data_IF_788618198743
#
_entry.id   IF_788618198743
#
_cell.length_a   1.000
_cell.length_b   1.000
_cell.length_c   1.000
_cell.angle_alpha   90.00
_cell.angle_beta   90.00
_cell.angle_gamma   90.00
#
_symmetry.space_group_name_H-M   'P 1'
#
loop_
_entity.id
_entity.type
_entity.pdbx_description
1 polymer ?
#
# COMPACT_ATOMS: atom_id res chain seq x y z
N UNK A 1 -41.46 -30.75 -23.54
CA UNK A 1 -40.44 -31.97 -23.30
C UNK A 1 -39.08 -31.71 -24.25
N UNK A 2 -38.25 -31.17 -23.54
CA UNK A 2 -36.76 -31.09 -24.22
C UNK A 2 -36.43 -29.79 -24.78
N UNK A 3 -36.10 -28.65 -24.15
CA UNK A 3 -34.72 -27.93 -24.35
C UNK A 3 -33.46 -28.50 -24.00
N UNK A 4 -33.03 -28.75 -25.47
CA UNK A 4 -31.54 -29.24 -25.68
C UNK A 4 -30.29 -28.10 -25.45
N UNK A 5 -29.67 -28.87 -24.38
CA UNK A 5 -28.33 -27.95 -23.87
C UNK A 5 -27.67 -28.31 -25.01
N UNK A 6 -26.99 -27.52 -25.45
CA UNK A 6 -25.66 -27.21 -25.94
C UNK A 6 -24.56 -27.27 -24.99
N UNK A 7 -23.55 -27.80 -25.16
CA UNK A 7 -22.26 -27.54 -24.14
C UNK A 7 -21.39 -26.50 -24.59
N UNK A 8 -20.55 -25.95 -23.85
CA UNK A 8 -19.68 -24.90 -24.12
C UNK A 8 -18.47 -25.90 -23.45
N UNK A 9 -17.64 -26.09 -24.24
CA UNK A 9 -16.17 -26.11 -24.00
C UNK A 9 -15.70 -25.69 -22.90
N UNK A 10 -14.82 -25.96 -21.64
CA UNK A 10 -14.33 -25.56 -20.83
C UNK A 10 -12.79 -25.52 -21.65
N UNK A 11 -12.49 -24.52 -21.79
CA UNK A 11 -10.58 -24.15 -22.42
C UNK A 11 -10.33 -23.63 -20.96
N UNK A 12 -9.45 -24.72 -20.54
CA UNK A 12 -8.70 -24.28 -19.46
C UNK A 12 -7.58 -22.91 -19.86
N UNK A 13 -8.08 -22.19 -18.37
CA UNK A 13 -7.13 -21.14 -18.00
C UNK A 13 -6.47 -21.32 -17.37
N UNK A 14 -4.76 -21.57 -17.49
CA UNK A 14 -3.57 -21.41 -16.22
C UNK A 14 -3.25 -20.45 -15.63
N UNK A 15 -3.36 -20.56 -14.15
CA UNK A 15 -3.20 -19.39 -13.18
C UNK A 15 -2.40 -18.68 -13.50
N UNK A 16 -2.05 -17.16 -14.01
CA UNK A 16 -0.69 -16.32 -13.58
C UNK A 16 -0.64 -16.50 -12.11
N UNK A 17 0.75 -17.48 -12.11
CA UNK A 17 1.86 -17.16 -10.95
C UNK A 17 2.67 -15.68 -11.42
N UNK A 18 1.95 -14.80 -10.44
CA UNK A 18 3.25 -13.64 -9.92
C UNK A 18 3.95 -13.91 -8.88
N UNK A 19 5.43 -14.49 -9.38
CA UNK A 19 6.30 -14.37 -8.55
C UNK A 19 6.70 -12.79 -7.94
N UNK A 20 6.61 -12.96 -6.56
CA UNK A 20 7.08 -12.01 -5.91
C UNK A 20 8.96 -11.91 -6.01
N UNK A 21 9.53 -10.40 -6.38
CA UNK A 21 10.89 -10.42 -6.84
C UNK A 21 10.85 -9.58 -5.41
N UNK A 22 12.06 -10.28 -4.01
CA UNK A 22 12.12 -9.35 -2.64
C UNK A 22 13.13 -8.30 -3.28
N UNK A 23 13.16 -6.86 -2.59
CA UNK A 23 14.57 -5.69 -2.57
C UNK A 23 15.57 -7.09 -2.77
N UNK A 24 16.47 -6.54 -3.64
CA UNK A 24 17.86 -7.21 -3.17
C UNK A 24 18.25 -6.12 -2.38
N UNK A 25 18.59 -6.98 -1.03
CA UNK A 25 19.49 -6.52 -0.09
C UNK A 25 20.86 -5.85 -0.48
N UNK A 26 21.22 -5.11 -0.50
CA UNK A 26 23.01 -4.50 0.08
C UNK A 26 23.79 -5.67 0.74
N UNK A 27 25.10 -5.86 0.16
CA UNK A 27 25.53 -6.77 1.33
C UNK A 27 25.97 -5.99 2.24
N UNK A 28 26.00 -6.42 3.62
CA UNK A 28 26.66 -5.13 5.00
C UNK A 28 27.92 -6.06 4.66
N UNK A 29 28.77 -4.80 4.42
CA UNK A 29 30.48 -4.70 4.28
C UNK A 29 30.93 -5.14 5.90
N UNK A 30 31.07 -6.73 6.11
CA UNK A 30 31.80 -7.14 7.24
C UNK A 30 33.29 -6.22 7.25
N UNK A 31 33.88 -5.48 8.05
CA UNK A 31 35.33 -5.11 7.65
C UNK A 31 35.84 -6.02 8.99
N UNK A 32 36.65 -7.33 8.56
CA UNK A 32 37.20 -8.14 9.20
C UNK A 32 38.31 -7.61 9.38
N UNK A 33 39.33 -6.98 11.02
CA UNK A 33 40.31 -6.11 11.83
C UNK A 33 40.15 -6.08 12.83
N UNK A 34 41.18 -7.24 13.56
CA UNK A 34 42.12 -7.12 14.85
C UNK A 34 41.08 -7.20 15.98
N UNK A 35 41.78 -8.35 16.42
CA UNK A 35 41.76 -9.40 17.45
C UNK A 35 42.60 -8.92 18.83
N UNK A 36 42.09 -7.75 19.82
CA UNK A 36 43.14 -7.31 20.42
C UNK A 36 42.49 -7.82 21.62
N UNK A 37 42.79 -8.57 21.93
CA UNK A 37 42.48 -9.60 23.74
C UNK A 37 42.74 -8.31 25.01
N UNK A 38 41.85 -8.21 25.08
CA UNK A 38 41.82 -7.19 26.49
C UNK A 38 40.81 -7.61 27.51
N UNK A 39 41.05 -8.85 28.29
CA UNK A 39 40.48 -9.32 29.72
C UNK A 39 39.09 -8.30 30.25
N UNK A 40 38.20 -8.11 29.71
CA UNK A 40 37.17 -7.53 30.57
C UNK A 40 37.39 -7.96 32.46
N UNK A 41 37.02 -7.03 32.65
CA UNK A 41 36.67 -6.74 34.19
C UNK A 41 35.18 -6.79 34.19
N UNK A 42 34.79 -7.47 35.26
CA UNK A 42 33.37 -7.45 35.27
C UNK A 42 32.35 -6.03 35.01
N UNK A 43 31.75 -5.78 35.11
CA UNK A 43 30.84 -4.29 34.56
C UNK A 43 29.95 -4.44 36.40
N UNK A 44 30.10 -2.83 36.47
CA UNK A 44 29.02 -2.70 37.98
C UNK A 44 27.67 -2.33 37.58
N UNK A 45 26.80 -3.26 38.63
CA UNK A 45 25.45 -3.12 38.24
C UNK A 45 25.16 -1.87 38.51
N UNK A 46 24.64 -1.25 36.70
CA UNK A 46 23.88 0.15 37.00
C UNK A 46 23.62 0.79 35.61
N UNK A 47 24.11 0.03 34.79
CA UNK A 47 23.58 0.44 32.99
C UNK A 47 22.36 -0.24 33.12
N UNK A 48 21.52 -0.77 33.65
CA UNK A 48 20.26 -0.91 32.32
C UNK A 48 19.57 -0.06 31.86
N UNK A 49 20.40 -0.30 30.40
CA UNK A 49 19.62 0.86 29.38
C UNK A 49 18.09 1.32 29.47
N UNK A 50 17.52 2.03 29.75
CA UNK A 50 15.99 2.21 29.49
C UNK A 50 15.91 2.11 29.09
N UNK A 51 14.49 0.83 28.66
CA UNK A 51 13.83 0.93 27.74
C UNK A 51 12.43 2.30 27.37
N UNK A 52 12.96 2.79 26.06
CA UNK A 52 12.17 3.36 25.71
C UNK A 52 10.63 3.88 25.96
N UNK A 53 10.28 4.83 26.36
CA UNK A 53 8.98 4.82 27.00
C UNK A 53 7.82 4.22 26.08
N UNK A 54 7.08 3.01 26.45
CA UNK A 54 6.31 2.41 25.78
C UNK A 54 5.25 3.48 24.55
N UNK A 55 5.34 3.63 23.56
CA UNK A 55 4.70 4.15 22.62
C UNK A 55 3.64 4.54 22.78
N UNK A 56 2.54 5.78 22.83
CA UNK A 56 1.31 5.84 23.09
C UNK A 56 0.71 4.78 22.32
N UNK A 57 -0.45 3.96 22.92
CA UNK A 57 -0.78 2.90 22.02
C UNK A 57 -1.64 4.03 21.07
N UNK A 58 -2.14 3.42 19.88
CA UNK A 58 -3.39 3.62 18.70
C UNK A 58 -3.92 4.04 19.34
N UNK A 59 -5.04 4.65 19.92
CA UNK A 59 -6.11 4.79 20.21
C UNK A 59 -7.48 4.59 19.46
N UNK A 60 -8.18 3.83 19.79
CA UNK A 60 -9.29 3.50 19.15
C UNK A 60 -10.25 4.68 18.98
N UNK A 61 -10.60 4.84 17.90
CA UNK A 61 -11.51 5.74 17.41
C UNK A 61 -12.65 5.79 17.90
N UNK A 62 -13.11 6.69 18.94
CA UNK A 62 -14.24 7.05 19.94
C UNK A 62 -15.01 7.66 18.84
N UNK A 63 -16.21 6.90 18.38
CA UNK A 63 -17.48 7.43 17.81
C UNK A 63 -18.05 8.58 18.33
N UNK A 64 -17.91 9.82 17.77
CA UNK A 64 -19.31 11.02 18.32
C UNK A 64 -20.87 10.79 18.94
N UNK A 65 -21.00 9.65 18.65
CA UNK A 65 -22.50 9.61 19.43
C UNK A 65 -21.89 9.47 20.98
N UNK A 66 -20.95 8.60 21.24
CA UNK A 66 -19.73 8.25 22.80
C UNK A 66 -19.22 9.47 23.50
N UNK A 67 -19.06 10.80 22.69
CA UNK A 67 -18.43 11.91 23.43
C UNK A 67 -19.85 12.85 23.64
N UNK A 68 -19.27 13.75 25.20
CA UNK A 68 -20.20 14.75 25.46
C UNK A 68 -20.37 15.92 24.06
N UNK A 69 -19.49 16.41 23.51
CA UNK A 69 -19.58 17.48 22.64
C UNK A 69 -19.93 16.86 21.31
N UNK A 70 -19.92 15.30 20.93
CA UNK A 70 -20.09 15.16 19.37
C UNK A 70 -18.96 14.92 18.72
N UNK A 71 -19.00 15.89 17.34
CA UNK A 71 -18.10 16.00 16.96
C UNK A 71 -17.26 17.25 16.83
N UNK A 72 -17.51 18.34 17.95
CA UNK A 72 -17.29 18.86 18.26
C UNK A 72 -15.68 18.91 19.72
N UNK A 73 -15.90 17.36 19.72
CA UNK A 73 -15.16 17.12 21.20
C UNK A 73 -13.85 16.81 20.65
N UNK A 74 -12.94 17.70 22.02
CA UNK A 74 -11.51 17.82 21.41
C UNK A 74 -11.03 15.79 21.05
N UNK A 75 -11.63 15.14 21.69
CA UNK A 75 -11.47 13.37 21.46
C UNK A 75 -11.72 13.21 20.31
N UNK A 76 -12.62 13.58 19.59
CA UNK A 76 -13.28 13.24 18.28
C UNK A 76 -11.98 13.64 17.29
N UNK A 77 -12.16 12.51 16.04
CA UNK A 77 -10.82 12.18 15.48
C UNK A 77 -11.65 11.69 14.19
N UNK A 78 -11.34 12.45 13.12
CA UNK A 78 -11.56 12.07 11.49
C UNK A 78 -11.24 10.92 11.04
N UNK A 79 -11.69 10.72 10.13
CA UNK A 79 -10.95 9.38 9.34
C UNK A 79 -9.68 9.44 8.85
N UNK A 80 -9.60 11.09 8.04
CA UNK A 80 -8.12 11.76 7.58
C UNK A 80 -7.11 11.73 8.49
N UNK A 81 -7.73 12.34 10.17
CA UNK A 81 -6.71 12.89 11.40
C UNK A 81 -6.03 11.44 11.38
N UNK A 82 -7.08 10.38 11.74
CA UNK A 82 -6.07 8.92 12.16
C UNK A 82 -5.78 8.68 11.51
N UNK A 83 -5.88 8.42 10.08
CA UNK A 83 -4.91 7.83 8.75
C UNK A 83 -3.42 8.59 9.34
N UNK A 84 -3.43 10.18 9.27
CA UNK A 84 -2.39 11.06 9.91
C UNK A 84 -1.54 10.38 11.10
N UNK A 85 -2.37 10.76 11.72
CA UNK A 85 -1.88 9.68 13.26
C UNK A 85 -0.73 8.32 13.00
N UNK A 86 -1.63 7.76 12.29
CA UNK A 86 -1.12 6.16 12.09
C UNK A 86 0.05 6.30 10.99
N UNK A 87 0.24 7.34 10.32
CA UNK A 87 1.47 7.55 9.49
C UNK A 87 2.73 8.20 9.92
N UNK A 88 2.47 8.95 11.49
CA UNK A 88 3.36 9.44 12.68
C UNK A 88 3.70 8.51 12.73
N UNK A 89 2.68 7.15 13.45
CA UNK A 89 3.21 6.01 14.53
C UNK A 89 4.34 5.26 13.80
N UNK A 90 4.00 4.83 12.33
CA UNK A 90 4.43 4.29 11.67
C UNK A 90 6.06 4.64 11.03
N UNK A 91 6.08 5.86 10.73
CA UNK A 91 7.27 6.64 10.56
C UNK A 91 8.45 6.57 12.16
N UNK A 92 7.71 7.12 13.19
CA UNK A 92 8.08 6.70 14.29
C UNK A 92 8.65 5.54 15.01
N UNK A 93 8.30 4.73 14.37
CA UNK A 93 8.06 3.04 14.05
C UNK A 93 9.37 2.36 13.59
N UNK A 94 10.10 3.62 12.31
CA UNK A 94 10.75 3.11 11.10
C UNK A 94 10.70 2.08 10.23
N UNK A 95 8.80 1.92 10.47
CA UNK A 95 8.44 1.15 9.16
C UNK A 95 8.88 1.40 8.23
N UNK A 96 9.65 0.82 6.94
CA UNK A 96 9.84 0.75 5.81
C UNK A 96 8.35 1.44 4.67
N UNK A 97 8.43 2.52 4.75
CA UNK A 97 7.31 2.43 3.07
C UNK A 97 7.77 2.61 1.81
N UNK A 98 7.32 2.84 0.84
CA UNK A 98 7.66 3.70 -0.55
C UNK A 98 6.77 5.20 -0.30
N UNK A 99 5.05 4.47 -0.13
CA UNK A 99 4.02 6.02 -0.52
C UNK A 99 2.88 4.97 0.37
N UNK A 100 2.10 6.44 0.36
CA UNK A 100 0.89 5.96 1.10
C UNK A 100 -0.58 6.01 -0.07
N UNK A 101 -0.83 4.82 0.14
CA UNK A 101 -2.35 4.89 -0.98
C UNK A 101 -3.07 4.79 -0.25
N UNK A 102 -4.09 5.84 -0.79
CA UNK A 102 -5.62 6.19 -0.11
C UNK A 102 -7.36 6.37 -0.82
N UNK A 103 -7.63 5.66 -0.64
CA UNK A 103 -9.02 5.96 -1.21
C UNK A 103 -9.56 7.69 -1.14
N UNK A 104 -10.99 7.61 -2.11
CA UNK A 104 -11.05 9.77 -2.32
C UNK A 104 -11.87 9.77 -1.19
N UNK A 105 -11.98 9.20 -0.22
CA UNK A 105 -12.56 9.63 1.23
C UNK A 105 -11.60 10.47 1.83
N UNK A 106 -10.21 10.17 1.39
CA UNK A 106 -8.96 10.56 1.87
C UNK A 106 -8.26 11.28 1.29
N UNK A 107 -8.21 11.39 -0.14
CA UNK A 107 -7.64 11.99 -1.29
C UNK A 107 -8.12 13.48 -1.39
N UNK A 108 -9.59 13.08 -1.17
CA UNK A 108 -10.28 14.44 -0.98
C UNK A 108 -10.29 15.53 0.29
N UNK A 109 -9.36 15.05 0.76
CA UNK A 109 -9.44 15.68 2.43
C UNK A 109 -8.03 16.77 2.17
N UNK A 110 -8.13 18.07 2.01
CA UNK A 110 -6.86 18.70 2.19
C UNK A 110 -6.11 18.92 3.11
N UNK A 111 -6.42 18.72 4.33
CA UNK A 111 -5.08 18.76 5.16
C UNK A 111 -4.44 17.70 5.17
N UNK A 112 -5.33 16.34 4.91
CA UNK A 112 -4.05 15.25 4.77
C UNK A 112 -3.15 15.31 3.88
N UNK A 113 -3.51 15.58 2.33
CA UNK A 113 -2.67 15.73 1.27
C UNK A 113 -1.45 16.76 2.00
N UNK A 114 -1.95 17.75 2.12
CA UNK A 114 -0.84 18.87 2.65
C UNK A 114 0.22 18.28 4.02
N UNK A 115 -0.54 17.65 4.52
CA UNK A 115 0.87 16.95 5.67
C UNK A 115 1.80 15.87 4.80
N UNK A 116 0.80 15.36 4.05
CA UNK A 116 1.86 14.18 3.43
C UNK A 116 2.62 15.14 2.62
N UNK A 117 2.37 15.97 1.99
CA UNK A 117 3.19 17.09 1.13
C UNK A 117 4.46 17.77 1.80
N UNK A 118 3.97 18.76 2.89
CA UNK A 118 4.94 19.05 3.87
C UNK A 118 5.97 17.91 4.45
N UNK A 119 5.63 16.80 4.57
CA UNK A 119 6.21 15.67 5.26
C UNK A 119 7.13 15.21 4.23
N UNK A 120 6.97 15.41 3.27
CA UNK A 120 7.82 14.89 1.53
C UNK A 120 7.50 13.60 1.78
N UNK A 121 6.30 12.96 2.25
CA UNK A 121 5.73 11.34 2.41
C UNK A 121 5.12 11.31 0.40
N UNK A 122 5.65 10.28 -0.01
CA UNK A 122 4.98 10.45 -1.54
C UNK A 122 4.11 9.32 -1.13
N UNK A 123 2.60 9.85 -2.21
CA UNK A 123 1.79 9.30 -2.38
C UNK A 123 0.60 9.36 -3.24
N UNK A 124 -0.21 7.82 -3.38
CA UNK A 124 -1.30 7.94 -4.63
C UNK A 124 -2.60 8.20 -4.22
N UNK A 125 -3.53 9.03 -3.87
CA UNK A 125 -4.56 9.39 -3.60
C UNK A 125 -5.98 9.21 -4.23
N UNK A 126 -6.80 8.44 -4.21
CA UNK A 126 -7.94 8.11 -5.53
C UNK A 126 -8.86 9.71 -5.17
N UNK A 127 -8.85 10.21 -6.10
CA UNK A 127 -10.28 10.77 -6.75
C UNK A 127 -11.34 10.57 -6.95
N UNK A 128 -12.53 11.38 -6.66
CA UNK A 128 -14.05 10.84 -7.40
C UNK A 128 -13.99 11.40 -8.87
N UNK A 129 -14.98 11.12 -9.38
CA UNK A 129 -14.67 11.61 -11.00
C UNK A 129 -15.19 12.94 -10.99
N UNK A 130 -16.19 13.10 -9.83
CA UNK A 130 -16.71 14.78 -9.96
C UNK A 130 -15.63 15.73 -8.96
N UNK A 131 -14.89 15.20 -8.45
CA UNK A 131 -13.64 15.77 -7.56
C UNK A 131 -13.27 17.32 -8.23
N UNK A 132 -13.82 18.54 -8.10
CA UNK A 132 -13.99 19.56 -8.82
C UNK A 132 -13.00 20.78 -8.02
N UNK A 133 -12.08 21.09 -9.24
CA UNK A 133 -10.77 22.45 -9.32
C UNK A 133 -11.26 23.75 -9.32
N UNK A 134 -11.11 24.50 -8.42
CA UNK A 134 -11.32 26.16 -8.82
C UNK A 134 -9.99 26.95 -10.03
N UNK A 135 -10.89 26.75 -10.81
CA UNK A 135 -10.29 27.59 -12.19
C UNK A 135 -10.40 28.79 -12.75
N UNK A 136 -9.23 29.15 -13.28
CA UNK A 136 -9.36 30.93 -13.42
C UNK A 136 -9.79 30.25 -15.65
N UNK A 137 -11.10 30.75 -15.75
CA UNK A 137 -11.20 30.67 -16.98
C UNK A 137 -11.43 31.56 -18.00
N UNK A 138 -10.20 31.40 -18.79
CA UNK A 138 -9.97 32.75 -20.12
C UNK A 138 -10.63 32.97 -21.16
N UNK A 139 -10.78 31.41 -22.12
CA UNK A 139 -11.71 31.26 -22.80
C UNK A 139 -13.08 30.72 -22.86
N UNK A 140 -14.11 31.40 -22.36
CA UNK A 140 -15.50 30.64 -22.14
C UNK A 140 -15.65 29.67 -23.07
N UNK A 141 -15.61 29.77 -24.42
CA UNK A 141 -15.65 28.83 -25.16
C UNK A 141 -15.35 27.50 -25.28
N UNK A 142 -13.91 27.80 -24.36
CA UNK A 142 -13.23 26.49 -24.63
C UNK A 142 -12.59 26.66 -23.16
N UNK A 143 -14.02 25.86 -22.03
CA UNK A 143 -13.36 26.44 -20.57
C UNK A 143 -12.33 25.17 -20.23
N UNK A 144 -11.17 25.18 -19.42
CA UNK A 144 -10.19 23.82 -19.58
C UNK A 144 -11.64 22.86 -18.69
N UNK A 145 -10.75 21.78 -18.68
CA UNK A 145 -11.83 20.57 -17.85
C UNK A 145 -11.90 20.57 -16.37
N UNK A 146 -13.24 20.85 -15.48
CA UNK A 146 -13.62 20.93 -13.99
C UNK A 146 -13.33 19.83 -13.22
N UNK A 147 -13.45 18.74 -14.18
CA UNK A 147 -13.27 17.31 -13.12
C UNK A 147 -12.63 16.45 -13.52
N UNK A 148 -12.02 15.48 -12.84
CA UNK A 148 -11.12 14.33 -13.87
C UNK A 148 -11.64 13.53 -14.73
N UNK A 149 -13.02 13.07 -14.75
CA UNK A 149 -14.14 12.71 -15.49
C UNK A 149 -14.09 13.15 -16.95
N UNK A 150 -14.02 15.13 -16.45
CA UNK A 150 -14.41 16.08 -17.81
C UNK A 150 -12.77 16.02 -18.82
N UNK A 151 -11.58 16.00 -17.77
CA UNK A 151 -10.58 15.69 -18.37
C UNK A 151 -10.31 14.68 -19.09
N UNK A 152 -10.66 13.12 -18.32
CA UNK A 152 -10.58 12.25 -18.99
C UNK A 152 -11.35 11.88 -20.69
N UNK A 153 -12.45 12.49 -20.94
CA UNK A 153 -13.37 12.93 -21.88
C UNK A 153 -12.77 13.37 -23.19
N UNK A 154 -11.78 14.55 -22.57
CA UNK A 154 -11.02 15.22 -23.74
C UNK A 154 -10.13 14.11 -24.43
N UNK A 155 -9.40 13.43 -23.71
CA UNK A 155 -8.24 12.60 -24.52
C UNK A 155 -8.82 11.37 -25.20
N UNK A 156 -8.37 10.97 -25.94
CA UNK A 156 -8.75 9.63 -26.34
C UNK A 156 -7.22 8.62 -25.45
N UNK A 157 -7.87 7.86 -24.72
CA UNK A 157 -7.17 6.62 -24.03
C UNK A 157 -6.10 5.99 -24.66
N UNK A 158 -5.41 6.25 -25.47
CA UNK A 158 -4.14 5.54 -26.01
C UNK A 158 -3.91 3.82 -25.14
N UNK A 159 -3.93 4.40 -23.83
CA UNK A 159 -3.46 2.98 -23.06
C UNK A 159 -4.89 2.90 -21.67
N UNK A 160 -5.01 2.01 -21.30
CA UNK A 160 -5.77 1.39 -19.64
C UNK A 160 -5.13 2.43 -18.80
N UNK A 161 -3.93 3.27 -18.97
CA UNK A 161 -3.65 4.40 -18.42
C UNK A 161 -3.03 5.47 -18.63
N UNK A 162 -3.75 6.99 -18.21
CA UNK A 162 -3.42 7.91 -19.14
C UNK A 162 -2.65 8.71 -17.88
N UNK A 163 -2.11 10.20 -18.27
CA UNK A 163 -2.18 10.96 -17.73
C UNK A 163 -3.40 12.42 -18.20
N UNK A 164 -3.32 13.00 -17.01
CA UNK A 164 -4.76 13.94 -17.27
C UNK A 164 -3.81 15.07 -17.08
N UNK A 165 -4.27 16.56 -17.41
CA UNK A 165 -4.60 18.12 -17.13
C UNK A 165 -5.93 18.38 -16.54
N UNK A 166 -5.93 18.85 -15.42
CA UNK A 166 -6.54 19.52 -14.57
C UNK A 166 -6.29 20.73 -14.27
N UNK A 167 -7.03 21.59 -14.53
CA UNK A 167 -6.43 23.36 -14.16
C UNK A 167 -5.43 23.30 -14.03
N UNK A 168 -4.83 24.15 -13.15
CA UNK A 168 -3.71 24.50 -13.06
C UNK A 168 -2.51 24.01 -11.75
N UNK A 169 -3.40 23.40 -11.15
CA UNK A 169 -2.81 22.52 -10.09
C UNK A 169 -2.92 21.00 -10.43
N UNK A 170 -2.87 20.57 -11.27
CA UNK A 170 -2.57 19.06 -11.66
C UNK A 170 -1.92 18.86 -13.24
N UNK A 171 -1.23 18.07 -13.25
CA UNK A 171 -0.39 17.76 -14.81
C UNK A 171 0.40 16.96 -14.81
N UNK A 172 1.43 16.88 -15.73
CA UNK A 172 2.69 15.83 -16.15
C UNK A 172 3.72 16.60 -15.52
N UNK A 173 3.48 18.25 -16.07
CA UNK A 173 4.42 19.10 -15.16
C UNK A 173 3.89 19.93 -13.81
N UNK A 174 3.39 19.12 -13.11
CA UNK A 174 2.79 20.19 -12.12
C UNK A 174 3.23 19.32 -10.93
N UNK A 175 3.25 20.13 -9.63
CA UNK A 175 3.65 19.42 -8.29
C UNK A 175 2.67 18.02 -8.26
N UNK A 176 1.35 18.10 -8.20
CA UNK A 176 0.71 17.06 -8.28
C UNK A 176 0.00 16.64 -9.44
N UNK A 177 0.40 15.25 -10.10
CA UNK A 177 -0.07 14.60 -11.31
C UNK A 177 -1.55 13.87 -10.96
N UNK A 178 -1.97 13.68 -12.35
CA UNK A 178 -3.22 13.30 -12.40
C UNK A 178 -3.38 12.32 -13.37
N UNK A 179 -3.42 11.13 -12.76
CA UNK A 179 -3.26 9.67 -13.44
C UNK A 179 -4.91 8.94 -13.78
N UNK A 180 -5.16 8.69 -14.88
CA UNK A 180 -6.31 7.91 -15.17
C UNK A 180 -6.12 6.56 -15.86
N UNK A 181 -6.77 5.59 -15.38
CA UNK A 181 -6.79 4.18 -15.30
C UNK A 181 -8.44 4.06 -15.47
N UNK A 182 -8.08 2.48 -16.63
CA UNK A 182 -9.52 2.16 -16.87
C UNK A 182 -9.33 0.48 -16.83
N UNK A 183 -10.29 -0.25 -16.21
CA UNK A 183 -10.12 -2.18 -16.93
C UNK A 183 -10.69 -1.82 -18.53
N UNK A 184 -11.57 -1.26 -18.96
CA UNK A 184 -11.62 -1.26 -19.96
C UNK A 184 -11.01 -0.27 -21.18
N UNK A 185 -9.60 -0.81 -22.15
CA UNK A 185 -8.52 0.01 -22.81
C UNK A 185 -9.56 0.15 -23.90
N UNK A 186 -10.68 0.44 -24.57
CA UNK A 186 -11.48 0.66 -25.13
C UNK A 186 -12.32 2.03 -25.65
N UNK A 187 -12.95 1.76 -24.40
CA UNK A 187 -14.16 3.17 -24.45
C UNK A 187 -13.93 3.10 -22.80
N UNK A 188 -13.51 4.67 -22.11
CA UNK A 188 -13.71 5.20 -20.99
C UNK A 188 -14.94 5.56 -20.28
N UNK A 189 -15.46 4.78 -19.69
CA UNK A 189 -16.94 4.44 -18.93
C UNK A 189 -16.59 5.18 -17.41
N UNK A 190 -17.15 6.22 -17.25
CA UNK A 190 -16.76 6.87 -15.97
C UNK A 190 -16.98 6.32 -14.40
N UNK A 191 -17.32 4.92 -14.39
CA UNK A 191 -17.94 4.10 -13.60
C UNK A 191 -17.09 2.97 -13.26
N UNK A 192 -16.34 2.84 -14.59
CA UNK A 192 -14.74 1.98 -14.67
C UNK A 192 -13.38 2.35 -14.47
N UNK A 193 -13.80 3.61 -14.07
CA UNK A 193 -12.84 4.46 -14.68
C UNK A 193 -12.27 5.22 -12.87
N UNK A 194 -10.51 4.71 -12.73
CA UNK A 194 -9.85 5.57 -11.54
C UNK A 194 -9.22 6.54 -11.54
N UNK A 195 -9.34 7.46 -11.14
CA UNK A 195 -8.51 9.04 -10.97
C UNK A 195 -7.76 8.84 -9.83
N UNK A 196 -6.50 8.96 -10.07
CA UNK A 196 -5.02 9.31 -8.82
C UNK A 196 -4.64 10.91 -8.87
N UNK A 197 -4.17 11.17 -7.38
CA UNK A 197 -3.70 12.58 -7.50
C UNK A 197 -2.01 11.94 -7.09
N UNK A 198 -1.35 12.00 -7.38
CA UNK A 198 -0.09 12.04 -7.38
C UNK A 198 1.53 13.03 -7.08
N UNK A 199 2.03 12.86 -6.03
CA UNK A 199 3.15 13.67 -5.86
C UNK A 199 4.74 13.13 -6.48
N UNK A 200 4.26 11.64 -6.80
CA UNK A 200 5.64 11.05 -7.65
C UNK A 200 6.08 11.55 -9.18
N UNK A 201 7.27 12.33 -9.30
CA UNK A 201 7.53 12.65 -10.56
C UNK A 201 7.59 11.57 -11.58
N UNK A 202 7.70 11.81 -13.00
CA UNK A 202 7.76 11.24 -13.99
C UNK A 202 8.56 10.18 -13.91
N UNK A 203 9.68 10.59 -13.55
CA UNK A 203 11.16 10.12 -13.11
C UNK A 203 11.21 8.78 -12.29
N UNK A 204 10.51 9.18 -11.44
CA UNK A 204 10.46 7.93 -10.29
C UNK A 204 9.17 6.92 -10.23
N UNK A 205 8.42 7.34 -10.96
CA UNK A 205 6.89 6.62 -11.28
C UNK A 205 6.46 7.00 -12.57
N UNK A 206 6.39 6.53 -13.22
CA UNK A 206 5.38 6.11 -14.89
C UNK A 206 4.17 5.95 -14.11
N UNK A 207 3.09 6.80 -15.65
CA UNK A 207 1.69 6.69 -15.18
C UNK A 207 1.38 4.94 -14.68
N UNK A 208 1.97 4.36 -15.46
CA UNK A 208 1.43 2.68 -15.20
C UNK A 208 1.68 2.24 -13.81
N UNK A 209 3.07 3.13 -13.39
CA UNK A 209 3.95 2.35 -11.60
C UNK A 209 2.77 3.19 -10.72
N UNK A 210 2.46 4.15 -11.14
CA UNK A 210 1.53 4.60 -10.42
C UNK A 210 0.16 3.96 -10.08
N UNK A 211 -0.32 3.61 -11.20
CA UNK A 211 -1.14 2.57 -11.34
C UNK A 211 -0.77 1.28 -10.02
N UNK A 212 -0.27 0.75 -10.65
CA UNK A 212 0.92 -0.83 -9.72
C UNK A 212 0.90 -0.13 -8.52
N UNK A 213 1.16 1.15 -8.26
CA UNK A 213 1.33 1.47 -6.39
C UNK A 213 -0.47 1.80 -6.26
N UNK A 214 -0.62 2.29 -6.63
CA UNK A 214 -2.68 2.74 -6.15
C UNK A 214 -3.44 0.94 -6.16
N UNK A 215 -2.88 0.13 -6.70
CA UNK A 215 -3.41 -1.28 -7.01
C UNK A 215 -2.94 -1.90 -5.52
N UNK A 216 -2.38 -1.36 -5.19
CA UNK A 216 -1.66 -1.82 -3.95
C UNK A 216 -2.79 -2.00 -2.76
N UNK A 217 -3.25 -1.07 -2.72
CA UNK A 217 -4.79 -0.53 -1.67
C UNK A 217 -5.62 -1.88 -1.46
N UNK A 218 -5.57 -2.28 -2.67
CA UNK A 218 -6.42 -3.79 -3.44
C UNK A 218 -6.19 -4.73 -1.64
N UNK A 219 -4.94 -5.07 -1.41
CA UNK A 219 -4.47 -5.74 -0.50
C UNK A 219 -4.89 -6.03 0.96
N UNK A 220 -5.95 -4.56 1.47
CA UNK A 220 -6.62 -4.35 2.48
C UNK A 220 -7.71 -5.26 2.63
N UNK A 221 -8.12 -5.48 1.03
CA UNK A 221 -9.17 -6.55 1.45
C UNK A 221 -9.26 -7.74 1.28
N UNK A 222 -7.89 -8.41 0.72
CA UNK A 222 -7.09 -9.67 0.94
C UNK A 222 -6.76 -9.86 2.57
N UNK A 223 -6.20 -8.93 3.16
CA UNK A 223 -6.39 -8.79 4.74
C UNK A 223 -7.58 -9.32 5.45
N UNK A 224 -9.14 -8.34 5.00
CA UNK A 224 -9.93 -8.13 5.81
C UNK A 224 -11.02 -9.56 5.72
N UNK A 225 -11.11 -10.31 4.31
CA UNK A 225 -11.86 -11.21 4.10
C UNK A 225 -11.12 -12.39 4.97
N UNK A 226 -9.87 -13.05 5.01
CA UNK A 226 -9.50 -13.76 6.01
C UNK A 226 -9.37 -13.52 7.48
N UNK A 227 -9.21 -12.30 7.69
CA UNK A 227 -9.10 -11.44 9.35
C UNK A 227 -10.77 -11.84 9.46
N UNK A 228 -11.63 -11.51 8.90
CA UNK A 228 -13.12 -11.73 9.38
C UNK A 228 -13.83 -13.33 9.02
N UNK A 229 -13.41 -13.70 8.19
CA UNK A 229 -14.39 -15.11 8.14
C UNK A 229 -13.32 -15.98 8.78
N UNK A 230 -12.11 -16.51 8.69
CA UNK A 230 -11.56 -17.74 8.96
C UNK A 230 -10.35 -17.25 9.88
N UNK A 231 -10.58 -15.92 10.75
CA UNK A 231 -9.22 -16.00 11.89
C UNK A 231 -10.06 -15.06 13.10
N UNK A 232 -11.36 -15.13 13.04
CA UNK A 232 -12.58 -14.88 13.92
C UNK A 232 -11.97 -13.09 14.18
N UNK A 233 -11.98 -12.39 13.57
CA UNK A 233 -11.96 -11.26 13.67
C UNK A 233 -13.51 -10.28 14.97
N UNK A 234 -14.47 -11.18 14.77
CA UNK A 234 -15.53 -10.57 15.29
C UNK A 234 -15.77 -11.60 16.42
N UNK A 235 -15.43 -12.62 16.47
CA UNK A 235 -15.71 -14.09 17.41
C UNK A 235 -14.80 -13.71 18.92
N UNK A 236 -14.90 -12.55 19.20
CA UNK A 236 -14.84 -12.12 20.62
C UNK A 236 -15.87 -12.29 21.56
N UNK A 237 -15.99 -12.97 22.76
CA UNK A 237 -16.78 -13.13 23.53
C UNK A 237 -16.50 -12.38 25.05
N UNK A 238 -15.91 -11.12 24.39
CA UNK A 238 -15.28 -9.81 25.63
C UNK A 238 -15.84 -8.83 25.79
N UNK A 239 -16.40 -7.90 26.67
CA UNK A 239 -16.76 -6.80 26.48
C UNK A 239 -15.95 -5.63 26.73
N UNK A 240 -14.96 -5.82 27.34
CA UNK A 240 -14.24 -4.66 27.36
C UNK A 240 -13.16 -4.05 26.61
N UNK A 241 -12.69 -2.98 25.99
CA UNK A 241 -12.48 -1.93 24.12
C UNK A 241 -11.00 -2.75 24.95
N UNK A 242 -10.16 -3.01 26.05
CA UNK A 242 -9.14 -3.36 25.86
C UNK A 242 -8.95 -4.62 25.23
N UNK A 243 -9.78 -5.63 25.92
CA UNK A 243 -9.84 -6.91 25.15
C UNK A 243 -10.07 -7.33 23.94
N UNK A 244 -11.07 -6.26 23.62
CA UNK A 244 -11.55 -6.26 21.91
C UNK A 244 -9.82 -5.75 21.18
N UNK A 245 -9.73 -5.00 21.27
CA UNK A 245 -8.28 -4.29 20.63
C UNK A 245 -6.95 -5.39 20.84
N UNK A 246 -7.08 -6.29 22.06
CA UNK A 246 -6.21 -7.16 22.18
C UNK A 246 -6.57 -8.52 21.13
N UNK A 247 -7.61 -8.90 21.19
CA UNK A 247 -8.05 -9.37 19.91
C UNK A 247 -7.25 -9.32 18.90
N UNK A 248 -7.96 -8.25 18.59
CA UNK A 248 -7.34 -7.43 16.66
C UNK A 248 -6.37 -7.57 16.67
N UNK A 249 -5.58 -7.53 17.63
CA UNK A 249 -4.11 -7.58 17.54
C UNK A 249 -3.27 -8.85 17.09
N UNK A 250 -4.30 -9.78 18.32
CA UNK A 250 -3.87 -11.15 17.80
C UNK A 250 -4.36 -11.79 16.54
N UNK A 251 -5.50 -11.14 16.27
CA UNK A 251 -5.79 -11.83 14.70
C UNK A 251 -4.54 -11.16 13.32
N UNK A 252 -4.54 -9.71 13.34
CA UNK A 252 -3.26 -9.63 12.90
C UNK A 252 -2.37 -10.32 12.55
N UNK A 253 -1.19 -10.52 13.74
CA UNK A 253 -0.62 -11.46 14.10
C UNK A 253 -0.82 -12.66 13.26
N UNK A 254 -1.76 -12.79 13.91
CA UNK A 254 -2.15 -14.51 12.95
C UNK A 254 -1.84 -14.68 11.83
N UNK A 255 -2.41 -13.40 10.84
CA UNK A 255 -2.66 -13.09 9.84
C UNK A 255 -1.16 -13.00 9.11
N UNK A 256 -0.52 -12.08 9.81
CA UNK A 256 0.69 -11.87 9.07
C UNK A 256 1.82 -13.52 9.46
N UNK A 257 1.51 -13.66 10.52
CA UNK A 257 2.76 -15.27 10.43
C UNK A 257 1.99 -16.41 9.52
N UNK A 258 0.64 -16.24 8.96
CA UNK A 258 0.36 -17.21 7.83
C UNK A 258 0.85 -16.77 6.55
N UNK A 259 0.93 -15.64 6.65
CA UNK A 259 1.15 -14.91 5.33
C UNK A 259 3.18 -15.20 5.16
N UNK A 260 3.80 -15.32 6.50
CA UNK A 260 5.38 -15.12 6.40
C UNK A 260 5.53 -17.06 6.28
N UNK A 261 4.09 -17.25 6.56
CA UNK A 261 4.33 -19.18 6.92
C UNK A 261 4.44 -19.36 5.44
N UNK A 262 3.61 -18.94 4.69
CA UNK A 262 3.18 -19.75 3.20
C UNK A 262 3.97 -19.20 2.14
N UNK A 263 4.72 -17.73 2.55
CA UNK A 263 5.65 -17.31 1.41
C UNK A 263 6.29 -18.55 0.98
N UNK A 264 6.99 -18.40 -0.34
CA UNK A 264 7.89 -19.63 -0.75
C UNK A 264 9.12 -19.17 -0.18
N UNK A 265 9.68 -20.52 0.66
CA UNK A 265 11.32 -20.10 0.67
C UNK A 265 11.88 -20.17 -0.62
N UNK A 266 12.27 -19.76 -0.72
CA UNK A 266 13.86 -19.35 -2.01
C UNK A 266 14.03 -20.89 -1.50
N UNK A 267 14.36 -21.66 -2.74
CA UNK A 267 14.70 -22.80 -2.20
C UNK A 267 16.63 -22.57 -2.34
N UNK A 268 17.36 -22.92 -1.54
CA UNK A 268 18.40 -22.67 -1.62
C UNK A 268 19.06 -23.81 -1.70
N UNK A 269 18.98 -24.46 -3.16
CA UNK A 269 19.28 -25.75 -3.10
C UNK A 269 20.63 -25.02 -3.55
N UNK A 270 21.68 -25.10 -2.75
CA UNK A 270 23.44 -25.48 -2.75
C UNK A 270 23.77 -26.85 -3.65
N UNK A 271 24.21 -26.41 -4.33
CA UNK A 271 25.24 -27.57 -5.36
C UNK A 271 25.85 -28.10 -3.89
N UNK A 272 25.51 -29.64 -4.52
CA UNK A 272 26.57 -30.59 -4.04
C UNK A 272 27.39 -30.84 -5.10
N UNK A 273 28.99 -30.83 -4.93
CA UNK A 273 29.69 -31.07 -5.74
C UNK A 273 30.70 -32.78 -5.70
N UNK A 274 29.46 -33.69 -6.16
CA UNK A 274 30.19 -34.63 -6.82
C UNK A 274 30.74 -34.81 -7.93
N UNK A 275 31.71 -34.53 -7.07
CA UNK A 275 33.86 -35.52 -7.84
C UNK A 275 33.25 -36.89 -7.89
N UNK A 276 33.46 -37.55 -9.04
CA UNK A 276 34.15 -38.91 -9.18
C UNK A 276 35.05 -38.58 -10.84
N UNK A 277 36.74 -38.51 -10.33
CA UNK A 277 37.34 -39.10 -11.70
C UNK A 277 37.85 -40.39 -11.28
N UNK A 278 37.62 -41.84 -11.68
CA UNK A 278 38.57 -42.69 -11.94
C UNK A 278 37.48 -43.62 -12.93
N UNK A 279 38.25 -44.09 -14.00
CA UNK A 279 39.78 -44.28 -14.22
C UNK A 279 39.36 -45.30 -15.97
N UNK A 280 40.25 -44.89 -16.49
CA UNK A 280 40.12 -45.59 -17.75
C UNK A 280 40.45 -47.27 -17.85
N UNK A 281 40.19 -47.74 -19.04
CA UNK A 281 40.82 -48.82 -20.18
C UNK A 281 39.60 -49.19 -20.77
N UNK A 282 39.77 -49.78 -21.89
CA UNK A 282 40.41 -50.08 -23.02
C UNK A 282 39.63 -50.29 -24.12
N UNK A 283 40.15 -50.20 -25.26
CA UNK A 283 39.69 -50.46 -26.76
C UNK A 283 39.81 -52.06 -26.99
N UNK A 284 39.53 -52.13 -28.12
CA UNK A 284 39.13 -52.33 -29.38
C UNK A 284 38.39 -51.49 -31.00
#
# INVERSE_FOLDING_TARGET
>A
MGRRRQGISAHSAAPLSFAYEPARRAPLRTREGEFRDHRAHPARPGDAARLPPPRPRPRAPTPAARLPKSKADPAFSTKPELAWELIEEARAAEVPFRAVVADCVYGEHPKLEGRLWAAKIRYVLALRPSHGTWQFVEDLAHPPAFTPAEAASRLPLVRYVAELELGPAYGPTRSTRLIAATADPTVLKPESTWFMATNFSVTEADAAEVYRIYRMRDWIEHYYKPAKHELGWADFQVRSEKAIVRHWQLVMLAFTFSLLATAPTDQVEKASPDNDGSAARENP
#
